data_IF_071208059036
#
_entry.id   IF_071208059036
#
_cell.length_a   1.000
_cell.length_b   1.000
_cell.length_c   1.000
_cell.angle_alpha   90.00
_cell.angle_beta   90.00
_cell.angle_gamma   90.00
#
_symmetry.space_group_name_H-M   'P 1'
#
loop_
_entity.id
_entity.type
_entity.pdbx_description
1 polymer ?
#
# COMPACT_ATOMS: atom_id res chain seq x y z
N UNK A 1 -5.46 32.40 -4.10
CA UNK A 1 -5.11 31.11 -4.52
C UNK A 1 -4.11 30.40 -3.58
N UNK A 2 -2.54 30.93 -4.07
CA UNK A 2 -1.50 30.66 -3.64
C UNK A 2 -1.32 29.96 -2.30
N UNK A 3 -1.93 30.98 -1.16
CA UNK A 3 -1.64 31.17 0.08
C UNK A 3 -2.88 29.67 0.51
N UNK A 4 -3.75 29.27 -0.27
CA UNK A 4 -4.77 28.22 0.16
C UNK A 4 -4.08 26.69 -0.18
N UNK A 5 -3.29 26.74 -1.55
CA UNK A 5 -2.50 25.83 -2.23
C UNK A 5 -1.34 25.45 -1.40
N UNK A 6 -0.50 26.77 -0.76
CA UNK A 6 0.85 26.29 0.61
C UNK A 6 -0.07 25.71 1.55
N UNK A 7 -0.53 26.15 2.18
CA UNK A 7 -1.18 25.76 3.38
C UNK A 7 -1.87 24.36 3.21
N UNK A 8 -2.39 23.94 2.16
CA UNK A 8 -3.04 22.46 2.09
C UNK A 8 -1.61 21.26 1.60
N UNK A 9 -0.21 22.38 0.95
CA UNK A 9 1.09 21.40 0.80
C UNK A 9 1.50 21.39 2.11
N UNK A 10 1.31 22.48 3.01
CA UNK A 10 2.47 22.45 4.60
C UNK A 10 1.48 21.32 5.07
N UNK A 11 0.06 21.46 5.43
CA UNK A 11 -0.51 20.30 6.18
C UNK A 11 -0.30 18.77 5.76
N UNK A 12 -0.23 18.73 4.33
CA UNK A 12 -0.05 17.13 3.83
C UNK A 12 1.63 16.99 4.23
N UNK A 13 2.70 17.58 4.30
CA UNK A 13 4.22 17.13 4.39
C UNK A 13 4.22 17.22 6.35
N UNK A 14 3.35 17.96 6.94
CA UNK A 14 2.95 17.95 8.18
C UNK A 14 2.58 16.78 8.82
N UNK A 15 1.55 15.77 7.99
CA UNK A 15 0.70 14.60 8.09
C UNK A 15 1.80 13.57 7.65
N UNK A 16 2.37 13.67 6.85
CA UNK A 16 3.19 12.45 6.24
C UNK A 16 4.86 12.33 7.10
N UNK A 17 5.27 13.77 7.42
CA UNK A 17 6.01 13.69 8.67
C UNK A 17 6.07 13.14 9.98
N UNK A 18 4.67 13.46 10.18
CA UNK A 18 4.04 13.21 11.54
C UNK A 18 3.64 11.60 11.25
N UNK A 19 2.72 11.01 10.53
CA UNK A 19 2.77 9.48 9.74
C UNK A 19 4.42 8.80 9.97
N UNK A 20 5.21 9.35 9.13
CA UNK A 20 6.54 8.76 9.21
C UNK A 20 7.44 8.59 10.51
N UNK A 21 7.46 9.49 11.52
CA UNK A 21 7.55 9.76 12.74
C UNK A 21 7.22 8.78 13.88
N UNK A 22 6.05 8.53 13.62
CA UNK A 22 5.04 8.04 14.57
C UNK A 22 5.38 6.50 14.29
N UNK A 23 5.50 6.31 13.06
CA UNK A 23 5.44 4.51 12.34
C UNK A 23 7.26 3.84 13.35
N UNK A 24 8.20 5.06 12.80
CA UNK A 24 9.90 4.94 12.89
C UNK A 24 9.55 4.40 14.40
N UNK A 25 9.01 5.20 15.48
CA UNK A 25 8.81 5.20 16.76
C UNK A 25 8.51 3.65 17.23
N UNK A 26 7.43 3.26 16.54
CA UNK A 26 6.62 2.17 17.09
C UNK A 26 7.72 1.38 16.48
N UNK A 27 8.01 1.01 15.40
CA UNK A 27 8.75 -0.44 14.95
C UNK A 27 10.16 -0.10 15.87
N UNK A 28 10.78 1.15 16.17
CA UNK A 28 11.75 1.02 17.34
C UNK A 28 11.61 0.52 18.42
N UNK A 29 10.88 0.61 19.11
CA UNK A 29 9.61 0.20 20.26
C UNK A 29 9.41 -1.12 20.42
N UNK A 30 8.57 -1.29 18.93
CA UNK A 30 8.67 -2.79 19.61
C UNK A 30 10.03 -4.00 19.91
N UNK A 31 9.81 -4.99 20.77
CA UNK A 31 10.98 -5.76 21.27
C UNK A 31 10.68 -6.56 20.15
N UNK A 32 12.05 -6.60 19.35
CA UNK A 32 12.55 -7.59 18.63
C UNK A 32 14.09 -7.14 17.73
N UNK A 33 14.97 -7.67 17.33
CA UNK A 33 16.24 -7.28 16.64
C UNK A 33 15.83 -7.42 15.31
N UNK A 34 15.54 -6.04 14.28
CA UNK A 34 15.06 -6.38 12.97
C UNK A 34 16.32 -7.30 12.32
N UNK A 35 17.24 -7.15 12.58
CA UNK A 35 18.07 -8.26 12.01
C UNK A 35 17.39 -9.59 12.21
N UNK A 36 17.16 -10.17 13.56
CA UNK A 36 16.53 -11.32 13.81
C UNK A 36 15.16 -11.65 12.79
N UNK A 37 14.42 -10.58 13.10
CA UNK A 37 13.49 -10.72 12.15
C UNK A 37 13.52 -11.24 10.32
N UNK A 38 14.65 -10.55 9.86
CA UNK A 38 14.76 -10.62 8.41
C UNK A 38 15.87 -11.83 8.40
N UNK A 39 16.34 -12.10 9.27
CA UNK A 39 16.93 -13.67 9.27
C UNK A 39 15.82 -14.79 9.02
N UNK A 40 15.09 -14.99 10.03
CA UNK A 40 14.27 -15.92 10.64
C UNK A 40 12.77 -15.83 8.76
N UNK A 41 12.03 -15.11 8.33
CA UNK A 41 12.28 -14.35 6.96
C UNK A 41 12.64 -15.35 5.76
N UNK A 42 14.26 -15.33 6.13
CA UNK A 42 15.15 -15.80 4.84
C UNK A 42 15.31 -17.25 5.08
N UNK A 43 14.47 -17.87 6.64
CA UNK A 43 15.16 -19.32 6.82
C UNK A 43 16.45 -19.51 7.55
N UNK A 44 17.19 -18.35 8.15
CA UNK A 44 18.25 -18.43 8.58
C UNK A 44 17.82 -17.87 10.21
N UNK A 45 18.64 -18.97 10.95
CA UNK A 45 18.59 -18.66 12.24
C UNK A 45 19.92 -17.59 12.78
N UNK A 46 19.73 -16.82 14.06
CA UNK A 46 20.58 -15.46 14.07
C UNK A 46 21.71 -16.24 14.64
N UNK A 47 21.42 -17.55 15.33
CA UNK A 47 22.52 -18.37 15.90
C UNK A 47 23.60 -19.19 15.35
N UNK A 48 23.04 -18.97 13.97
CA UNK A 48 24.44 -19.76 12.56
C UNK A 48 25.27 -18.97 12.24
N UNK A 49 24.85 -17.47 12.53
CA UNK A 49 25.77 -16.58 12.26
C UNK A 49 26.89 -16.65 13.16
N UNK A 50 28.14 -16.50 12.80
CA UNK A 50 29.34 -15.56 13.80
C UNK A 50 29.10 -14.40 13.48
N UNK A 51 29.45 -13.91 15.25
CA UNK A 51 30.13 -12.39 15.44
C UNK A 51 30.06 -11.04 14.79
N UNK A 52 31.23 -11.73 13.56
CA UNK A 52 31.85 -10.95 12.49
C UNK A 52 30.58 -10.64 11.44
N UNK A 53 29.62 -11.64 11.15
CA UNK A 53 28.87 -11.92 10.19
C UNK A 53 27.46 -11.03 10.55
N UNK A 54 27.14 -11.14 12.01
CA UNK A 54 26.27 -10.36 12.37
C UNK A 54 26.41 -8.75 12.56
N UNK A 55 27.60 -8.45 12.76
CA UNK A 55 28.33 -7.18 12.63
C UNK A 55 28.05 -6.46 11.43
N UNK A 56 29.09 -7.38 10.44
CA UNK A 56 28.80 -6.62 9.39
C UNK A 56 27.11 -6.60 8.23
N UNK A 57 26.50 -7.42 9.19
CA UNK A 57 25.13 -7.29 8.32
C UNK A 57 24.28 -6.02 8.85
N UNK A 58 24.46 -6.05 10.14
CA UNK A 58 23.96 -4.79 11.45
C UNK A 58 24.58 -3.26 10.90
N UNK A 59 25.47 -3.30 10.06
CA UNK A 59 25.98 -1.87 9.33
C UNK A 59 25.97 -1.80 8.02
N UNK A 60 25.55 -2.92 7.30
CA UNK A 60 25.09 -3.16 5.98
C UNK A 60 23.89 -2.26 5.99
N UNK A 61 22.59 -2.92 7.19
CA UNK A 61 21.60 -2.68 7.42
C UNK A 61 20.90 -1.51 8.61
N UNK A 62 22.19 -0.72 8.17
CA UNK A 62 22.27 0.30 8.96
C UNK A 62 22.14 0.45 10.72
N UNK A 63 21.72 -0.85 11.81
CA UNK A 63 21.49 -1.05 12.55
C UNK A 63 22.37 -0.66 13.85
N UNK A 64 23.32 -0.13 13.54
CA UNK A 64 24.67 -0.21 14.24
C UNK A 64 24.31 1.14 14.87
N UNK A 65 23.60 2.45 13.85
CA UNK A 65 23.55 3.74 14.41
C UNK A 65 22.56 4.03 15.99
N UNK A 66 22.88 4.98 16.08
CA UNK A 66 22.09 5.68 16.86
C UNK A 66 20.77 5.52 16.26
N UNK A 67 19.39 5.60 17.16
CA UNK A 67 18.54 5.84 16.82
C UNK A 67 18.02 7.45 16.19
N UNK A 68 18.38 8.23 17.01
CA UNK A 68 18.22 9.96 15.88
C UNK A 68 18.90 10.06 14.65
N UNK A 69 20.10 9.36 15.03
CA UNK A 69 20.90 9.43 13.33
C UNK A 69 20.56 8.73 12.42
N UNK A 70 19.76 7.47 12.78
CA UNK A 70 19.03 6.35 11.69
C UNK A 70 17.91 7.13 11.05
N UNK A 71 17.48 8.07 12.21
CA UNK A 71 16.38 8.63 11.56
C UNK A 71 16.15 9.72 10.81
N UNK A 72 17.11 10.60 11.11
CA UNK A 72 17.48 11.66 10.15
C UNK A 72 18.27 11.08 8.83
N UNK A 73 18.89 10.43 9.16
CA UNK A 73 19.37 9.77 7.85
C UNK A 73 18.47 8.54 7.37
N UNK A 74 17.75 8.43 7.33
CA UNK A 74 16.30 7.71 6.24
C UNK A 74 15.58 8.74 6.36
N UNK A 75 15.21 9.57 7.01
CA UNK A 75 14.26 11.26 6.36
C UNK A 75 15.05 11.65 5.03
N UNK A 76 16.45 11.88 5.32
CA UNK A 76 16.92 12.54 4.31
C UNK A 76 17.10 12.05 2.99
N UNK A 77 17.12 10.21 3.36
CA UNK A 77 16.96 9.58 2.24
C UNK A 77 15.89 9.39 1.64
N UNK A 78 14.80 9.64 2.11
CA UNK A 78 13.01 9.93 1.56
C UNK A 78 13.21 10.82 0.81
N UNK A 79 13.89 12.16 1.26
CA UNK A 79 13.43 13.23 0.67
C UNK A 79 14.54 13.54 -0.34
N UNK A 80 15.24 12.48 -0.77
CA UNK A 80 16.37 12.22 -2.15
C UNK A 80 15.87 11.09 -2.93
N UNK A 81 14.76 10.58 -2.61
CA UNK A 81 13.94 9.43 -3.24
C UNK A 81 14.89 8.07 -2.95
N UNK A 82 15.76 7.88 -2.25
CA UNK A 82 16.11 6.60 -1.85
C UNK A 82 14.64 6.59 -0.64
N UNK A 83 14.14 5.42 -0.43
CA UNK A 83 13.37 5.06 0.44
C UNK A 83 14.31 3.31 0.97
N UNK A 84 15.40 3.16 0.76
CA UNK A 84 16.46 1.92 1.54
C UNK A 84 15.77 0.89 0.95
N UNK A 85 16.44 -0.17 1.77
CA UNK A 85 16.46 -1.59 1.01
C UNK A 85 14.79 -2.03 2.07
N UNK A 86 14.67 -3.06 0.71
CA UNK A 86 13.21 -4.14 1.84
C UNK A 86 13.97 -5.13 2.36
N UNK A 87 14.01 -5.54 3.90
CA UNK A 87 13.99 -6.13 4.30
C UNK A 87 14.41 -7.76 4.35
N UNK A 88 12.72 -7.47 3.72
CA UNK A 88 12.24 -9.04 3.47
C UNK A 88 12.89 -9.52 1.96
N UNK A 89 12.78 -8.67 1.19
CA UNK A 89 12.88 -9.15 -0.14
C UNK A 89 14.86 -8.65 -0.61
N UNK A 90 15.39 -7.93 -0.26
CA UNK A 90 17.10 -8.10 -0.32
C UNK A 90 17.05 -6.89 -0.96
N UNK A 91 16.10 -5.81 -1.67
CA UNK A 91 16.35 -5.53 -3.13
C UNK A 91 16.09 -4.04 -2.65
N UNK A 92 15.88 -2.96 -3.41
CA UNK A 92 15.85 -1.58 -3.23
C UNK A 92 14.19 -1.31 -3.38
N UNK A 93 13.57 -0.41 -2.35
CA UNK A 93 12.17 -0.31 -2.16
C UNK A 93 12.12 0.36 -2.89
N UNK A 94 12.89 1.39 -4.13
CA UNK A 94 12.36 2.27 -4.72
C UNK A 94 11.72 1.64 -6.52
N UNK A 95 12.69 -0.10 -6.42
CA UNK A 95 12.87 -1.20 -7.61
C UNK A 95 11.89 -1.35 -7.35
N UNK A 96 11.18 -2.14 -6.58
CA UNK A 96 9.74 -3.04 -5.49
C UNK A 96 8.86 -2.06 -5.96
N UNK A 97 8.60 -0.79 -5.61
CA UNK A 97 7.97 0.14 -5.91
C UNK A 97 7.78 0.25 -7.71
N UNK A 98 8.44 0.87 -8.80
CA UNK A 98 8.87 0.60 -10.01
C UNK A 98 8.09 -0.54 -10.37
N UNK A 99 8.12 -1.68 -10.03
CA UNK A 99 7.53 -2.74 -10.87
C UNK A 99 6.17 -2.92 -10.22
N UNK A 100 6.23 -2.89 -8.98
CA UNK A 100 4.39 -2.94 -8.57
C UNK A 100 2.93 -1.76 -8.94
N UNK A 101 3.92 -0.46 -8.52
CA UNK A 101 2.91 0.75 -8.98
C UNK A 101 2.38 0.84 -10.11
N UNK A 102 2.90 0.48 -11.78
CA UNK A 102 2.31 0.56 -12.53
C UNK A 102 1.16 -0.23 -13.03
N UNK A 103 0.98 -1.60 -12.39
CA UNK A 103 0.34 -2.80 -12.63
C UNK A 103 -1.14 -2.04 -11.34
N UNK A 104 -0.48 -2.01 -10.22
CA UNK A 104 -2.06 -1.40 -9.38
C UNK A 104 -2.17 0.16 -9.77
N UNK A 105 -1.84 1.15 -10.35
CA UNK A 105 -2.75 2.27 -11.15
C UNK A 105 -3.18 1.87 -12.40
N UNK A 106 -2.77 1.02 -13.22
CA UNK A 106 -3.81 0.04 -14.47
C UNK A 106 -4.77 -0.62 -14.10
N UNK A 107 -5.02 -1.16 -12.56
CA UNK A 107 -5.98 -2.14 -12.59
C UNK A 107 -7.04 -0.77 -11.59
N UNK A 108 -6.47 0.34 -10.84
CA UNK A 108 -6.84 1.03 -10.44
C UNK A 108 -8.27 2.28 -12.06
N UNK A 109 -7.29 2.27 -12.09
CA UNK A 109 -7.92 3.61 -13.74
C UNK A 109 -8.97 2.51 -14.46
N UNK A 110 -8.34 1.06 -14.78
CA UNK A 110 -9.48 0.63 -14.95
C UNK A 110 -11.06 0.46 -14.09
N UNK A 111 -10.86 -0.09 -13.33
CA UNK A 111 -11.88 -0.09 -11.84
C UNK A 111 -12.40 1.37 -11.86
N UNK A 112 -11.94 2.41 -12.06
CA UNK A 112 -12.35 3.65 -11.85
C UNK A 112 -13.35 4.06 -13.51
N UNK A 113 -12.75 3.30 -14.11
CA UNK A 113 -13.40 3.49 -15.75
C UNK A 113 -14.78 2.84 -15.61
N UNK A 114 -14.57 1.89 -15.42
CA UNK A 114 -15.82 0.43 -15.21
C UNK A 114 -16.67 0.68 -14.13
N UNK A 115 -16.63 1.76 -13.17
CA UNK A 115 -17.29 2.39 -11.78
C UNK A 115 -18.36 3.46 -12.96
N UNK A 116 -17.39 4.17 -13.42
CA UNK A 116 -17.81 5.39 -14.00
C UNK A 116 -18.99 5.23 -15.16
N UNK A 117 -18.56 4.57 -15.94
CA UNK A 117 -19.58 3.67 -16.97
C UNK A 117 -20.56 3.06 -16.54
N UNK A 118 -20.56 2.20 -15.57
CA UNK A 118 -21.55 1.62 -14.84
C UNK A 118 -23.04 1.96 -13.57
N UNK A 119 -21.61 3.07 -13.26
CA UNK A 119 -22.18 4.08 -12.28
C UNK A 119 -23.72 5.22 -13.41
N UNK A 120 -22.94 6.22 -14.45
CA UNK A 120 -23.41 6.63 -15.15
C UNK A 120 -24.75 5.90 -16.31
N UNK A 121 -24.29 4.56 -16.40
CA UNK A 121 -24.63 3.50 -17.73
C UNK A 121 -26.35 3.77 -16.74
N UNK A 122 -26.50 2.69 -15.54
CA UNK A 122 -27.29 2.45 -14.69
C UNK A 122 -28.24 3.31 -14.40
N UNK A 123 -28.01 5.09 -14.05
CA UNK A 123 -28.43 5.78 -13.79
C UNK A 123 -29.18 6.79 -14.94
N UNK A 124 -28.70 6.58 -15.82
CA UNK A 124 -29.07 6.69 -16.85
C UNK A 124 -30.59 5.93 -17.35
N UNK A 125 -30.15 4.61 -17.09
CA UNK A 125 -31.35 3.46 -17.67
C UNK A 125 -32.24 3.78 -16.67
N UNK A 126 -32.28 4.03 -15.09
CA UNK A 126 -32.85 3.62 -14.45
C UNK A 126 -34.60 5.23 -14.44
N UNK A 127 -33.43 6.18 -15.13
CA UNK A 127 -33.93 7.53 -15.29
C UNK A 127 -34.70 7.47 -16.41
N UNK A 128 -34.70 6.74 -17.56
CA UNK A 128 -35.22 7.07 -18.80
C UNK A 128 -36.61 5.14 -19.15
N UNK A 129 -35.94 4.31 -17.99
CA UNK A 129 -36.94 2.97 -17.66
C UNK A 129 -38.14 3.66 -17.66
N UNK A 130 -39.34 3.01 -18.76
CA UNK A 130 -40.61 3.67 -18.66
C UNK A 130 -41.71 2.22 -17.56
N UNK A 131 -41.06 1.26 -17.64
CA UNK A 131 -41.30 -0.11 -16.69
C UNK A 131 -41.10 -0.12 -15.41
N UNK A 132 -42.18 0.25 -14.69
CA UNK A 132 -42.33 0.81 -13.19
C UNK A 132 -40.94 -0.67 -12.43
N UNK A 133 -41.20 -1.69 -12.31
CA UNK A 133 -40.82 -2.73 -11.91
C UNK A 133 -38.87 -2.59 -12.34
N UNK A 134 -39.18 -2.63 -13.55
CA UNK A 134 -37.32 -2.44 -13.83
C UNK A 134 -36.75 -1.20 -13.39
N UNK A 135 -37.39 -0.05 -13.25
CA UNK A 135 -36.91 1.19 -12.60
C UNK A 135 -36.90 0.87 -11.32
N UNK A 136 -37.48 0.11 -10.19
CA UNK A 136 -37.19 0.19 -9.17
C UNK A 136 -36.06 -0.82 -8.86
N UNK A 137 -35.90 -1.80 -9.47
CA UNK A 137 -35.25 -2.76 -9.31
C UNK A 137 -33.86 -2.20 -9.91
N UNK A 138 -33.42 -1.49 -11.08
CA UNK A 138 -32.10 -0.81 -11.50
C UNK A 138 -31.76 0.13 -10.37
N UNK A 139 -32.97 1.26 -9.58
CA UNK A 139 -32.60 1.90 -8.27
C UNK A 139 -32.12 1.41 -7.36
N UNK A 140 -32.56 0.56 -7.20
CA UNK A 140 -31.87 -0.72 -5.94
C UNK A 140 -30.48 -1.50 -5.74
N UNK A 141 -30.42 -1.53 -7.18
CA UNK A 141 -28.97 -2.87 -7.70
C UNK A 141 -27.93 -2.07 -6.59
N UNK A 142 -27.46 -0.69 -6.66
CA UNK A 142 -26.38 -0.40 -5.83
C UNK A 142 -26.41 -0.91 -4.14
N UNK A 143 -27.60 -0.62 -3.63
CA UNK A 143 -27.62 -1.38 -2.18
C UNK A 143 -27.74 -2.54 -2.18
N UNK A 144 -27.92 -3.56 -3.46
CA UNK A 144 -27.44 -4.90 -2.83
C UNK A 144 -26.02 -5.04 -3.04
N UNK A 145 -25.14 -4.06 -4.10
CA UNK A 145 -23.90 -4.40 -3.96
C UNK A 145 -23.31 -3.74 -2.96
N UNK A 146 -23.33 -3.14 -1.85
CA UNK A 146 -23.46 -2.80 -0.61
C UNK A 146 -23.50 -3.87 0.58
N UNK A 147 -24.29 -4.40 0.51
CA UNK A 147 -24.94 -5.59 0.87
C UNK A 147 -23.80 -7.03 1.00
N UNK A 148 -22.74 -6.91 -0.22
CA UNK A 148 -21.90 -8.29 -0.38
C UNK A 148 -20.68 -7.41 -0.17
N UNK A 149 -20.19 -8.47 1.37
CA UNK A 149 -18.65 -8.31 1.76
C UNK A 149 -17.45 -7.97 0.45
N UNK A 150 -17.18 -7.16 0.25
CA UNK A 150 -16.25 -6.38 -0.61
C UNK A 150 -15.21 -7.79 -1.15
N UNK A 151 -14.45 -8.05 -0.27
CA UNK A 151 -13.46 -9.45 -0.46
C UNK A 151 -14.32 -10.44 -0.52
N UNK A 152 -15.47 -10.86 -0.21
CA UNK A 152 -16.12 -11.94 -1.00
C UNK A 152 -16.60 -12.17 -2.48
N UNK A 153 -16.55 -10.79 -2.87
CA UNK A 153 -16.76 -10.40 -4.52
C UNK A 153 -16.05 -10.52 -4.90
N UNK A 154 -14.46 -10.37 -4.77
CA UNK A 154 -13.16 -10.41 -5.18
C UNK A 154 -12.79 -11.64 -5.48
N UNK A 155 -13.13 -12.23 -4.43
CA UNK A 155 -13.02 -13.71 -4.64
C UNK A 155 -13.88 -14.83 -5.60
N UNK A 156 -15.18 -14.17 -5.36
CA UNK A 156 -15.74 -14.55 -6.84
C UNK A 156 -15.16 -14.20 -8.00
N UNK A 157 -14.86 -13.08 -8.49
CA UNK A 157 -14.47 -12.32 -9.24
C UNK A 157 -13.23 -13.21 -10.29
N UNK A 158 -12.17 -13.82 -9.32
CA UNK A 158 -11.04 -14.47 -9.41
C UNK A 158 -11.62 -15.55 -9.64
N UNK A 159 -12.68 -16.42 -9.17
CA UNK A 159 -13.02 -17.81 -9.21
C UNK A 159 -13.79 -17.96 -10.41
N UNK A 160 -14.61 -17.11 -10.99
CA UNK A 160 -15.24 -16.92 -12.22
C UNK A 160 -14.03 -16.62 -13.55
N UNK A 161 -13.39 -15.23 -13.42
CA UNK A 161 -12.56 -14.86 -14.64
C UNK A 161 -10.91 -15.81 -14.34
N UNK A 162 -10.58 -15.97 -13.32
CA UNK A 162 -8.84 -16.47 -13.31
C UNK A 162 -9.33 -17.64 -13.38
N UNK A 163 -10.30 -18.55 -13.05
CA UNK A 163 -10.59 -20.46 -12.92
C UNK A 163 -11.69 -20.99 -14.21
N UNK A 164 -12.82 -19.89 -14.04
CA UNK A 164 -13.63 -20.32 -15.17
C UNK A 164 -13.73 -20.06 -16.17
N UNK A 165 -12.68 -18.58 -16.99
CA UNK A 165 -12.40 -18.63 -18.02
C UNK A 165 -11.10 -18.17 -18.63
N UNK A 166 -9.93 -18.98 -18.38
CA UNK A 166 -8.71 -18.86 -18.00
C UNK A 166 -8.06 -20.01 -17.96
#
# INVERSE_FOLDING_TARGET
MSRYLLGRIAQAALVLWGAYSITYFILYLLPGDPLSIMLSASGMEIDALSPEQLAKARAYYGLDQGLLERYVNLLLGVLQGDLGQSLTLNRPVTEILAERLPQTLALAGCAIVLSLLGGVGLAYLAAYVRWQPLKVFLARLPALGFSVPVFWMGLLLIQIFAFGLG
#
